data_IF_140791224316
#
_entry.id   IF_140791224316
#
_cell.length_a   1.000
_cell.length_b   1.000
_cell.length_c   1.000
_cell.angle_alpha   90.00
_cell.angle_beta   90.00
_cell.angle_gamma   90.00
#
_symmetry.space_group_name_H-M   'P 1'
#
loop_
_entity.id
_entity.type
_entity.pdbx_description
1 polymer ?
#
# COMPACT_ATOMS: atom_id res chain seq x y z
N UNK A 1 11.21 -10.60 23.66
CA UNK A 1 10.95 -10.28 23.43
C UNK A 1 10.06 -9.22 22.44
N UNK A 2 10.19 -8.15 22.58
CA UNK A 2 9.36 -6.92 22.04
C UNK A 2 10.25 -6.97 20.39
N UNK A 3 11.01 -7.60 20.57
CA UNK A 3 11.12 -7.66 19.03
C UNK A 3 10.32 -8.33 18.12
N UNK A 4 9.41 -9.02 18.57
CA UNK A 4 8.71 -9.99 18.08
C UNK A 4 7.69 -8.86 17.53
N UNK A 5 7.16 -8.50 18.65
CA UNK A 5 6.02 -7.80 18.11
C UNK A 5 6.19 -6.82 17.08
N UNK A 6 7.84 -5.78 16.88
CA UNK A 6 8.01 -5.29 15.71
C UNK A 6 8.12 -6.12 14.39
N UNK A 7 8.21 -7.10 14.75
CA UNK A 7 8.37 -8.14 12.80
C UNK A 7 7.21 -8.01 13.19
N UNK A 8 5.92 -8.61 13.68
CA UNK A 8 4.29 -9.02 13.65
C UNK A 8 4.19 -7.58 12.45
N UNK A 9 4.21 -6.09 13.22
CA UNK A 9 3.75 -5.12 12.56
C UNK A 9 4.21 -4.92 11.14
N UNK A 10 5.44 -5.53 10.82
CA UNK A 10 6.22 -4.92 9.52
C UNK A 10 5.68 -6.23 8.49
N UNK A 11 5.87 -7.01 9.01
CA UNK A 11 5.25 -8.50 8.03
C UNK A 11 4.27 -8.00 7.03
N UNK A 12 3.06 -7.40 7.38
CA UNK A 12 2.23 -7.82 6.30
C UNK A 12 2.67 -6.99 5.35
N UNK A 13 3.55 -6.04 5.08
CA UNK A 13 4.28 -5.53 3.81
C UNK A 13 5.06 -6.52 3.27
N UNK A 14 5.22 -7.48 3.73
CA UNK A 14 6.70 -8.74 3.39
C UNK A 14 5.64 -10.08 2.96
N UNK A 15 4.26 -9.77 2.43
CA UNK A 15 3.87 -11.18 2.22
C UNK A 15 3.96 -11.65 0.98
N UNK A 16 4.06 -12.48 0.55
CA UNK A 16 3.56 -13.10 -1.22
C UNK A 16 2.49 -12.17 -1.90
N UNK A 17 1.34 -12.27 -1.30
CA UNK A 17 0.43 -11.08 -1.82
C UNK A 17 0.80 -9.60 -1.99
N UNK A 18 1.18 -8.87 -0.67
CA UNK A 18 2.34 -7.84 -1.26
C UNK A 18 3.30 -7.68 -1.98
N UNK A 19 4.16 -8.67 -2.52
CA UNK A 19 4.94 -8.66 -3.04
C UNK A 19 4.53 -8.82 -4.71
N UNK A 20 3.35 -8.99 -5.10
CA UNK A 20 2.84 -9.16 -6.25
C UNK A 20 1.91 -8.11 -6.53
N UNK A 21 1.52 -7.28 -5.24
CA UNK A 21 1.03 -6.12 -5.54
C UNK A 21 1.79 -4.88 -5.80
N UNK A 22 3.09 -5.09 -5.05
CA UNK A 22 4.56 -3.95 -5.69
C UNK A 22 4.70 -4.19 -6.80
N UNK A 23 4.89 -5.26 -7.50
CA UNK A 23 5.29 -5.22 -9.16
C UNK A 23 4.30 -4.75 -9.69
N UNK A 24 3.17 -4.54 -9.55
CA UNK A 24 1.60 -4.24 -10.24
C UNK A 24 1.84 -3.07 -10.26
N UNK A 25 1.68 -2.07 -9.02
CA UNK A 25 2.38 -0.73 -8.58
C UNK A 25 3.15 -0.21 -9.47
N UNK A 26 4.44 -0.90 -9.34
CA UNK A 26 5.99 -0.21 -9.78
C UNK A 26 5.75 -0.63 -11.90
N UNK A 27 5.02 -1.55 -11.98
CA UNK A 27 4.34 -1.73 -13.69
C UNK A 27 4.31 -0.18 -14.22
N UNK A 28 2.75 -0.13 -13.16
CA UNK A 28 2.19 1.41 -13.82
C UNK A 28 2.56 2.58 -13.29
N UNK A 29 3.49 2.35 -12.57
CA UNK A 29 4.60 3.99 -12.04
C UNK A 29 3.83 4.57 -11.09
N UNK A 30 2.83 3.79 -9.92
CA UNK A 30 2.46 4.38 -8.85
C UNK A 30 3.30 3.98 -8.03
N UNK A 31 4.43 3.01 -7.62
CA UNK A 31 6.00 2.85 -7.23
C UNK A 31 7.17 3.30 -7.87
N UNK A 32 8.18 3.09 -6.98
CA UNK A 32 9.35 3.22 -7.19
C UNK A 32 9.42 2.25 -6.92
N UNK A 33 10.94 2.19 -7.09
CA UNK A 33 11.97 0.93 -7.29
C UNK A 33 12.28 0.75 -5.41
N UNK A 34 12.53 1.44 -5.07
CA UNK A 34 12.25 1.62 -4.05
C UNK A 34 10.83 1.36 -2.80
N UNK A 35 9.88 1.20 -3.27
CA UNK A 35 8.68 0.63 -3.01
C UNK A 35 8.13 2.03 -2.40
N UNK A 36 8.13 3.33 -2.56
CA UNK A 36 7.88 4.47 -2.07
C UNK A 36 6.73 5.04 -2.88
N UNK A 37 5.65 5.76 -2.40
CA UNK A 37 5.02 6.27 -3.60
C UNK A 37 5.87 7.28 -4.70
N UNK A 38 5.27 7.03 -6.43
CA UNK A 38 6.30 7.72 -7.18
C UNK A 38 5.63 9.05 -7.14
N UNK A 39 4.49 9.74 -6.37
CA UNK A 39 4.34 10.88 -6.57
C UNK A 39 4.40 10.98 -4.67
N UNK A 40 5.42 12.93 -4.56
CA UNK A 40 5.49 13.11 -3.58
C UNK A 40 4.32 13.17 -2.81
N UNK A 41 3.27 13.51 -3.71
CA UNK A 41 1.93 14.35 -2.84
C UNK A 41 1.34 13.63 -1.62
N UNK A 42 1.20 14.01 -0.51
CA UNK A 42 0.97 13.05 0.81
C UNK A 42 -0.46 12.97 0.60
N UNK A 43 -0.93 13.63 -0.13
CA UNK A 43 -2.88 12.85 -0.29
C UNK A 43 -2.52 11.68 -1.26
N UNK A 44 -1.79 11.76 -1.57
CA UNK A 44 -2.09 10.60 -2.86
C UNK A 44 -1.20 9.67 -2.33
N UNK A 45 -0.37 9.44 -1.56
CA UNK A 45 0.59 8.83 -0.77
C UNK A 45 -0.45 7.71 0.36
N UNK A 46 -1.22 8.94 0.97
CA UNK A 46 -2.41 8.32 2.10
C UNK A 46 -3.36 7.60 1.76
N UNK A 47 -3.65 7.79 0.38
CA UNK A 47 -5.17 7.34 -0.63
C UNK A 47 -4.37 6.13 -0.79
N UNK A 48 -2.96 5.48 -1.58
CA UNK A 48 -2.71 4.62 -1.86
C UNK A 48 -2.28 3.70 -0.99
N UNK A 49 -2.05 4.09 0.42
CA UNK A 49 -1.87 3.23 1.70
C UNK A 49 -2.94 2.88 2.27
N UNK A 50 -4.27 3.79 2.01
CA UNK A 50 -5.53 3.03 2.16
C UNK A 50 -6.33 2.10 1.53
N UNK A 51 -5.76 2.14 -0.02
CA UNK A 51 -6.27 1.40 -1.05
C UNK A 51 -5.88 0.06 -0.76
N UNK A 52 -3.97 -0.11 -0.33
CA UNK A 52 -3.50 -1.14 -0.32
C UNK A 52 -3.94 -2.01 1.02
N UNK A 53 -4.03 -1.07 2.15
CA UNK A 53 -4.45 -1.36 3.62
C UNK A 53 -5.30 -2.43 2.93
N UNK A 54 -6.81 -1.63 2.46
CA UNK A 54 -7.98 -2.40 2.31
C UNK A 54 -7.69 -4.00 1.62
N UNK A 55 -6.91 -3.88 0.52
CA UNK A 55 -6.86 -4.91 -0.30
C UNK A 55 -6.27 -6.26 0.44
N UNK A 56 -5.46 -5.72 1.40
CA UNK A 56 -4.15 -6.70 2.25
C UNK A 56 -4.78 -6.84 2.91
N UNK A 57 -5.56 -6.41 3.73
CA UNK A 57 -6.22 -6.68 5.28
C UNK A 57 -5.20 -6.30 6.41
N UNK A 58 -4.00 -5.02 6.50
CA UNK A 58 -3.46 -4.81 6.84
C UNK A 58 -3.82 -4.41 7.72
N UNK A 59 -3.32 -4.51 9.51
CA UNK A 59 -4.03 -3.65 10.24
C UNK A 59 -2.71 -3.47 11.51
N UNK A 60 -2.33 -2.62 12.33
CA UNK A 60 -2.74 -0.90 11.76
C UNK A 60 -2.82 -0.89 10.61
N UNK A 61 -3.81 -0.11 10.03
CA UNK A 61 -4.08 0.85 8.89
C UNK A 61 -2.69 1.42 8.49
N UNK A 62 -1.95 2.47 9.28
CA UNK A 62 -1.42 3.63 9.13
C UNK A 62 0.07 3.15 8.98
N UNK A 63 0.69 2.87 10.12
CA UNK A 63 1.77 2.47 10.82
C UNK A 63 2.60 2.18 9.76
N UNK A 64 2.28 0.93 9.27
CA UNK A 64 3.27 -0.02 8.43
C UNK A 64 3.68 0.79 7.46
N UNK A 65 2.89 1.74 6.72
CA UNK A 65 3.25 2.43 6.02
C UNK A 65 4.07 3.60 5.99
N UNK A 66 3.43 4.26 7.16
CA UNK A 66 4.23 5.24 7.90
C UNK A 66 5.75 4.91 7.86
N UNK A 67 6.35 3.93 8.40
CA UNK A 67 7.35 3.31 8.30
C UNK A 67 8.31 2.92 7.07
N UNK A 68 7.37 2.33 6.22
CA UNK A 68 8.20 1.97 4.48
C UNK A 68 8.27 3.11 4.26
N UNK A 69 7.44 4.22 4.19
CA UNK A 69 7.72 5.46 3.32
C UNK A 69 8.20 6.67 4.09
N UNK A 70 8.35 6.79 5.24
CA UNK A 70 9.29 7.53 6.23
C UNK A 70 7.95 8.45 6.41
N UNK A 71 6.50 8.86 6.54
CA UNK A 71 5.93 9.80 6.23
C UNK A 71 5.29 9.73 7.90
N UNK A 72 4.94 10.47 8.68
CA UNK A 72 3.89 10.65 9.82
C UNK A 72 2.42 11.48 9.52
N UNK A 73 1.37 10.88 10.39
CA UNK A 73 0.58 11.80 9.89
C UNK A 73 -0.72 11.55 9.31
N UNK A 74 -0.52 10.08 8.96
CA UNK A 74 -1.26 9.46 7.73
C UNK A 74 -2.52 9.93 8.01
N UNK A 75 -3.01 9.66 9.57
CA UNK A 75 -4.36 9.47 9.45
C UNK A 75 -4.94 10.96 9.59
N UNK A 76 -4.67 12.36 9.92
CA UNK A 76 -4.61 13.15 9.77
C UNK A 76 -4.99 13.63 8.86
N UNK A 77 -3.65 13.63 7.82
CA UNK A 77 -4.06 13.56 6.57
C UNK A 77 -5.21 13.08 5.70
N UNK A 78 -5.79 11.52 6.08
CA UNK A 78 -6.60 11.22 5.48
C UNK A 78 -8.02 11.54 5.97
N UNK A 79 -8.01 12.15 6.69
CA UNK A 79 -9.07 12.60 7.48
C UNK A 79 -9.49 14.26 7.10
N UNK A 80 -8.30 15.14 5.98
CA UNK A 80 -8.29 16.53 5.72
C UNK A 80 -8.78 15.99 4.20
N UNK A 81 -8.87 14.68 3.53
CA UNK A 81 -9.09 14.76 2.42
C UNK A 81 -10.43 14.94 1.83
N UNK A 82 -11.03 16.45 1.27
CA UNK A 82 -12.29 16.63 0.73
C UNK A 82 -12.97 15.38 0.11
N UNK A 83 -14.06 15.36 -0.56
CA UNK A 83 -14.65 13.59 -1.28
C UNK A 83 -14.49 14.72 -2.60
N UNK A 84 -14.28 15.79 -2.58
CA UNK A 84 -14.28 16.92 -3.89
C UNK A 84 -12.59 16.78 -4.58
N UNK A 85 -11.58 16.12 -3.54
CA UNK A 85 -10.35 16.40 -4.00
C UNK A 85 -9.70 15.67 -4.87
N UNK A 86 -9.56 16.40 -6.05
CA UNK A 86 -8.87 15.92 -7.35
C UNK A 86 -8.11 14.36 -7.12
N UNK A 87 -7.19 14.03 -5.84
CA UNK A 87 -7.00 12.43 -5.64
C UNK A 87 -7.53 11.68 -5.34
N UNK A 88 -8.96 12.14 -5.47
CA UNK A 88 -10.05 10.72 -4.84
C UNK A 88 -10.41 10.39 -6.60
N UNK A 89 -10.02 11.26 -7.58
CA UNK A 89 -10.29 10.46 -8.82
C UNK A 89 -8.96 10.16 -8.85
N UNK A 90 -7.94 10.14 -8.87
CA UNK A 90 -6.77 9.87 -9.05
C UNK A 90 -6.70 8.95 -8.24
N UNK A 91 -7.18 8.06 -6.95
CA UNK A 91 -6.80 6.91 -6.27
C UNK A 91 -8.07 5.91 -6.81
N UNK A 92 -8.82 6.19 -7.68
CA UNK A 92 -10.08 5.57 -8.52
C UNK A 92 -9.67 4.99 -9.79
N UNK A 93 -8.51 5.59 -10.66
CA UNK A 93 -7.68 5.14 -11.34
C UNK A 93 -6.65 4.06 -10.89
N UNK A 94 -6.19 3.75 -9.90
CA UNK A 94 -5.12 2.98 -9.04
C UNK A 94 -5.84 2.09 -8.61
N UNK A 95 -6.96 2.05 -8.33
CA UNK A 95 -7.92 0.67 -7.46
C UNK A 95 -8.15 0.34 -8.81
N UNK A 96 -8.55 1.03 -9.73
CA UNK A 96 -9.09 -0.11 -11.35
C UNK A 96 -8.04 -0.65 -11.88
N UNK A 97 -6.83 -0.93 -11.67
CA UNK A 97 -5.60 -1.63 -11.97
C UNK A 97 -5.21 -2.59 -10.76
N UNK A 98 -5.44 -2.39 -9.46
CA UNK A 98 -5.44 -3.36 -8.79
C UNK A 98 -5.85 -4.42 -8.68
N UNK A 99 -5.27 -5.69 -8.21
CA UNK A 99 -6.13 -7.36 -8.51
C UNK A 99 -7.10 -7.32 -7.51
N UNK A 100 -7.85 -8.64 -7.54
CA UNK A 100 -8.86 -8.50 -6.44
C UNK A 100 -7.80 -9.60 -5.36
N UNK A 101 -8.50 -9.53 -4.42
CA UNK A 101 -7.84 -10.33 -3.26
C UNK A 101 -7.54 -11.77 -3.88
N UNK A 102 -8.28 -12.35 -4.54
CA UNK A 102 -8.41 -13.83 -5.07
C UNK A 102 -7.41 -14.08 -5.61
N UNK A 103 -6.84 -13.13 -6.75
CA UNK A 103 -5.65 -13.21 -7.41
C UNK A 103 -3.89 -12.85 -6.85
N UNK A 104 -4.53 -11.85 -5.74
CA UNK A 104 -3.67 -11.57 -5.42
C UNK A 104 -2.90 -13.10 -4.40
N UNK A 105 -3.82 -13.89 -3.83
CA UNK A 105 -3.61 -14.95 -3.42
C UNK A 105 -2.93 -15.68 -3.86
N UNK A 106 -3.73 -15.91 -5.52
CA UNK A 106 -3.49 -17.23 -6.40
C UNK A 106 -2.09 -17.40 -6.80
N UNK A 107 -2.01 -15.93 -7.32
CA UNK A 107 -0.03 -15.47 -7.73
C UNK A 107 0.63 -15.42 -6.65
N UNK A 108 0.50 -15.70 -5.27
CA UNK A 108 1.10 -15.32 -4.06
C UNK A 108 1.45 -16.85 -4.06
N UNK A 109 0.64 -18.10 -4.13
CA UNK A 109 0.64 -19.26 -3.77
C UNK A 109 1.67 -19.54 -4.78
N UNK A 110 1.12 -18.85 -5.97
CA UNK A 110 2.48 -19.83 -6.80
C UNK A 110 3.66 -19.41 -7.11
N UNK A 111 4.37 -18.33 -6.17
CA UNK A 111 5.71 -17.77 -6.03
C UNK A 111 5.93 -16.79 -7.49
N UNK A 112 4.91 -15.92 -7.50
CA UNK A 112 4.96 -15.10 -8.99
C UNK A 112 5.23 -13.92 -8.20
N UNK A 113 5.88 -13.62 -6.48
CA UNK A 113 5.47 -12.44 -6.70
C UNK A 113 7.05 -12.11 -6.69
N UNK A 114 7.14 -10.23 -6.30
CA UNK A 114 8.50 -10.19 -6.95
C UNK A 114 9.75 -10.69 -5.79
N UNK A 115 10.68 -10.70 -6.57
CA UNK A 115 12.07 -11.64 -5.92
C UNK A 115 12.73 -10.12 -6.27
#
# INVERSE_FOLDING_TARGET
>A
MKNESENIVAQPLDTPEAQVLWGILMAYGYLGEDLKPADPDAKKATLLADSIATLLQISPRWEPFERMWGMTGMEATFSSISETDSCREWIKEVNAVMPSPDILKMYGSMGLGIK
#
